data_IF_632186025921
#
_entry.id   IF_632186025921
#
_cell.length_a   1.000
_cell.length_b   1.000
_cell.length_c   1.000
_cell.angle_alpha   90.00
_cell.angle_beta   90.00
_cell.angle_gamma   90.00
#
_symmetry.space_group_name_H-M   'P 1'
#
loop_
_entity.id
_entity.type
_entity.pdbx_description
1 polymer ?
#
# COMPACT_ATOMS: atom_id res chain seq x y z
N UNK A 1 -8.50 6.39 12.96
CA UNK A 1 -8.07 6.78 11.69
C UNK A 1 -6.06 5.60 11.32
N UNK A 2 -6.47 5.85 10.01
CA UNK A 2 -5.88 4.84 9.23
C UNK A 2 -4.24 5.42 9.77
N UNK A 3 -3.46 3.98 10.37
CA UNK A 3 -2.38 4.11 10.37
C UNK A 3 -1.34 3.74 9.46
N UNK A 4 -0.28 4.88 9.79
CA UNK A 4 0.45 4.70 8.54
C UNK A 4 1.13 3.64 8.21
N UNK A 5 1.53 3.44 6.60
CA UNK A 5 1.95 2.81 5.59
C UNK A 5 3.78 2.08 6.21
N UNK A 6 4.34 0.97 6.62
CA UNK A 6 5.33 0.91 6.87
C UNK A 6 5.87 0.79 5.07
N UNK A 7 6.97 1.90 5.01
CA UNK A 7 7.58 1.20 3.46
C UNK A 7 8.91 0.91 3.63
N UNK A 8 9.56 0.09 2.86
CA UNK A 8 11.02 -0.37 2.75
C UNK A 8 11.53 -0.21 1.06
N UNK A 9 11.95 0.66 0.95
CA UNK A 9 12.69 1.14 -0.74
C UNK A 9 14.02 0.85 -0.82
N UNK A 10 14.62 0.07 -1.61
CA UNK A 10 15.70 -0.41 -1.51
C UNK A 10 16.59 -0.32 -3.09
N UNK A 11 17.45 0.16 -3.79
CA UNK A 11 17.55 0.03 -4.77
C UNK A 11 19.15 -0.72 -4.84
N UNK A 12 19.21 -1.86 -6.08
CA UNK A 12 19.92 -3.07 -5.97
C UNK A 12 20.81 -3.23 -7.43
N UNK A 13 21.81 -2.84 -7.90
CA UNK A 13 21.92 -3.06 -9.53
C UNK A 13 21.36 -2.59 -10.75
N UNK A 14 20.60 -1.05 -9.86
CA UNK A 14 19.79 -0.51 -11.43
C UNK A 14 17.96 -1.07 -10.83
N UNK A 15 17.58 -1.79 -9.81
CA UNK A 15 16.18 -2.26 -9.45
C UNK A 15 16.48 -1.58 -8.19
N UNK A 16 14.84 -0.72 -8.36
CA UNK A 16 14.36 -0.75 -6.98
C UNK A 16 13.18 -1.61 -6.51
N UNK A 17 14.10 -2.35 -5.71
CA UNK A 17 12.60 -3.08 -4.83
C UNK A 17 11.69 -2.23 -3.70
N UNK A 18 10.40 -2.36 -3.96
CA UNK A 18 9.77 -1.83 -3.00
C UNK A 18 9.13 -2.55 -1.66
N UNK A 19 8.87 -2.80 -0.65
CA UNK A 19 7.90 -3.34 0.33
C UNK A 19 7.27 -2.32 0.95
N UNK A 20 5.94 -2.82 0.89
CA UNK A 20 4.91 -1.67 1.62
C UNK A 20 4.08 -2.94 2.29
N UNK A 21 3.67 -2.18 3.90
CA UNK A 21 2.67 -2.82 4.41
C UNK A 21 1.59 -1.82 4.61
N UNK A 22 0.48 -1.43 4.73
CA UNK A 22 -0.40 -0.80 4.86
C UNK A 22 -1.09 -1.78 6.26
N UNK A 23 -1.24 -0.54 7.02
CA UNK A 23 -1.57 -0.54 8.30
C UNK A 23 -3.32 -0.89 8.30
N UNK A 24 -4.22 -1.99 8.00
CA UNK A 24 -5.57 -1.90 7.78
C UNK A 24 -6.07 -3.25 8.19
N UNK A 25 -7.17 -3.18 9.25
CA UNK A 25 -8.16 -4.47 9.31
C UNK A 25 -8.25 -5.19 8.14
N UNK A 26 -8.72 -5.31 7.86
CA UNK A 26 -8.97 -5.99 5.93
C UNK A 26 -10.22 -6.85 6.23
N UNK A 27 -11.40 -6.18 6.78
CA UNK A 27 -12.29 -7.16 7.36
C UNK A 27 -13.46 -7.44 6.31
N UNK A 28 -13.36 -8.63 5.60
CA UNK A 28 -14.33 -8.74 4.52
C UNK A 28 -15.85 -9.15 4.71
N UNK A 29 -16.74 -9.17 4.17
CA UNK A 29 -18.23 -9.05 4.21
C UNK A 29 -18.12 -10.49 5.21
N UNK A 30 -17.25 -11.36 5.58
CA UNK A 30 -17.57 -13.07 6.11
C UNK A 30 -17.10 -12.48 7.64
N UNK A 31 -16.14 -11.93 7.65
CA UNK A 31 -15.31 -12.05 9.08
C UNK A 31 -15.90 -10.45 9.33
N UNK A 32 -16.62 -9.54 8.95
CA UNK A 32 -16.65 -8.19 9.56
C UNK A 32 -17.96 -9.15 10.45
N UNK A 33 -19.14 -9.71 9.28
CA UNK A 33 -20.39 -10.42 9.83
C UNK A 33 -20.36 -11.38 11.43
N UNK A 34 -19.01 -12.26 11.32
CA UNK A 34 -18.46 -12.84 12.60
C UNK A 34 -18.18 -12.09 13.73
N UNK A 35 -17.34 -10.80 13.29
CA UNK A 35 -16.91 -10.13 14.33
C UNK A 35 -17.88 -8.72 14.52
N UNK A 36 -19.07 -8.47 14.56
CA UNK A 36 -20.07 -7.97 14.56
C UNK A 36 -19.83 -6.39 14.62
N UNK A 37 -18.76 -6.35 13.41
CA UNK A 37 -18.08 -4.91 12.91
C UNK A 37 -18.52 -4.25 11.28
N UNK A 38 -18.43 -3.36 10.82
CA UNK A 38 -18.58 -2.99 9.67
C UNK A 38 -17.84 -3.53 8.58
N UNK A 39 -18.05 -3.94 7.28
CA UNK A 39 -16.91 -4.26 6.41
C UNK A 39 -16.52 -3.08 6.19
N UNK A 40 -14.92 -3.51 5.74
CA UNK A 40 -14.08 -2.67 5.53
C UNK A 40 -12.88 -2.99 4.91
N UNK A 41 -12.61 -2.72 3.81
CA UNK A 41 -11.11 -3.24 2.90
C UNK A 41 -10.65 -2.11 2.14
N UNK A 42 -9.60 -2.38 1.58
CA UNK A 42 -8.70 -1.84 1.22
C UNK A 42 -9.31 -1.76 -0.72
N UNK A 43 -9.49 -0.76 -1.27
CA UNK A 43 -10.27 -0.75 -2.48
C UNK A 43 -9.24 -0.73 -3.75
N UNK A 44 -8.50 0.12 -2.99
CA UNK A 44 -6.99 0.97 -4.44
C UNK A 44 -5.96 0.99 -4.40
N UNK A 45 -4.70 0.99 -4.36
CA UNK A 45 -3.58 1.39 -4.00
C UNK A 45 -2.68 1.63 -4.97
N UNK A 46 -1.82 3.10 -5.38
CA UNK A 46 -0.98 3.28 -6.12
C UNK A 46 0.26 3.45 -5.13
N UNK A 47 1.58 3.87 -5.95
CA UNK A 47 2.65 4.28 -5.61
C UNK A 47 3.10 4.86 -6.53
N UNK A 48 3.86 5.60 -6.11
CA UNK A 48 4.30 7.21 -6.99
C UNK A 48 5.83 7.23 -6.84
N UNK A 49 6.59 7.63 -7.96
CA UNK A 49 7.85 8.23 -7.63
C UNK A 49 8.40 9.35 -8.66
N UNK A 50 8.65 10.48 -8.00
CA UNK A 50 9.20 11.17 -9.12
C UNK A 50 7.75 11.92 -9.86
N UNK A 51 6.58 11.80 -9.28
CA UNK A 51 5.20 12.11 -10.30
C UNK A 51 4.85 11.11 -10.70
N UNK A 52 5.90 9.66 -11.02
CA UNK A 52 5.40 8.78 -11.93
C UNK A 52 4.43 7.55 -11.18
N UNK A 53 3.90 6.93 -11.70
CA UNK A 53 2.91 5.83 -11.59
C UNK A 53 3.92 4.49 -11.61
N UNK A 54 4.48 4.49 -10.82
CA UNK A 54 5.20 3.04 -10.70
C UNK A 54 4.35 1.46 -10.08
N UNK A 55 3.43 1.58 -9.05
CA UNK A 55 2.50 0.57 -9.22
C UNK A 55 1.29 1.37 -8.87
N UNK A 56 0.10 0.03 -9.59
CA UNK A 56 -1.44 0.91 -9.12
C UNK A 56 -1.71 -0.44 -8.95
N UNK A 57 -2.99 -1.22 -8.02
CA UNK A 57 -3.69 -1.78 -8.20
C UNK A 57 -5.36 -1.91 -7.46
N UNK A 58 -6.11 -2.75 -8.00
CA UNK A 58 -7.61 -2.71 -7.56
C UNK A 58 -7.64 -4.04 -6.79
N UNK A 59 -8.06 -3.24 -5.50
CA UNK A 59 -8.09 -4.87 -4.48
C UNK A 59 -9.47 -5.15 -4.39
N UNK A 60 -9.82 -6.25 -3.41
CA UNK A 60 -11.15 -6.92 -2.90
C UNK A 60 -10.89 -6.96 -1.76
N UNK A 61 -12.18 -8.07 -0.84
CA UNK A 61 -12.18 -8.12 0.07
C UNK A 61 -11.00 -9.27 0.59
N UNK A 62 -10.28 -9.91 -0.40
CA UNK A 62 -9.64 -11.17 -0.33
C UNK A 62 -8.02 -11.23 0.46
N UNK A 63 -7.82 -9.97 0.73
CA UNK A 63 -6.49 -9.90 1.15
C UNK A 63 -6.60 -9.74 2.87
N UNK A 64 -5.24 -10.39 3.48
CA UNK A 64 -5.27 -10.39 4.57
C UNK A 64 -5.04 -8.99 5.74
N UNK A 65 -5.25 -9.40 6.97
CA UNK A 65 -5.12 -8.11 7.64
C UNK A 65 -3.17 -7.47 7.62
N UNK A 66 -3.00 -6.32 7.53
CA UNK A 66 -2.20 -5.96 7.11
C UNK A 66 -1.30 -5.89 5.51
N UNK A 67 -2.25 -5.44 4.62
CA UNK A 67 -1.43 -5.91 3.21
C UNK A 67 -0.43 -5.70 2.89
N UNK A 68 0.26 -6.76 2.39
CA UNK A 68 1.50 -6.48 2.38
C UNK A 68 1.63 -6.52 0.87
N UNK A 69 2.51 -5.63 0.02
CA UNK A 69 2.60 -5.52 -1.29
C UNK A 69 3.89 -5.62 -1.81
N UNK A 70 4.50 -6.17 -2.38
CA UNK A 70 6.33 -6.30 -2.59
C UNK A 70 6.25 -5.96 -4.74
N UNK A 71 6.90 -4.58 -5.05
CA UNK A 71 7.08 -4.60 -6.15
C UNK A 71 8.03 -4.54 -6.80
N UNK A 72 8.68 -3.89 -7.89
CA UNK A 72 10.33 -3.65 -8.29
C UNK A 72 10.15 -2.64 -10.16
N UNK A 73 10.46 -2.11 -9.72
CA UNK A 73 10.51 -0.78 -10.62
C UNK A 73 11.71 -0.26 -10.95
N UNK A 74 12.08 0.27 -12.03
CA UNK A 74 13.57 1.24 -12.53
C UNK A 74 12.95 2.04 -12.87
N UNK A 75 14.19 3.35 -13.05
CA UNK A 75 14.32 4.73 -13.33
C UNK A 75 14.08 5.59 -12.06
N UNK A 76 14.49 5.41 -10.95
CA UNK A 76 14.33 6.06 -9.91
C UNK A 76 16.43 6.00 -8.84
N UNK A 77 16.45 7.48 -8.04
CA UNK A 77 17.74 7.04 -7.75
C UNK A 77 17.66 6.65 -6.27
N UNK A 78 18.35 6.83 -5.85
CA UNK A 78 18.82 6.54 -3.89
C UNK A 78 18.25 8.05 -3.82
N UNK A 79 17.50 7.85 -2.56
CA UNK A 79 17.22 9.25 -1.96
C UNK A 79 15.92 9.67 -2.88
N UNK A 80 15.32 9.28 -3.77
CA UNK A 80 13.93 9.50 -4.38
C UNK A 80 12.70 9.05 -2.74
N UNK A 81 11.68 9.85 -3.22
CA UNK A 81 10.63 9.49 -2.49
C UNK A 81 9.53 8.70 -3.18
N UNK A 82 9.67 7.53 -2.61
CA UNK A 82 8.45 6.73 -2.73
C UNK A 82 7.01 7.11 -1.73
N UNK A 83 6.10 7.66 -2.50
CA UNK A 83 4.90 7.49 -2.42
C UNK A 83 3.76 6.13 -2.45
N UNK A 84 3.27 6.01 -1.34
CA UNK A 84 2.18 5.13 -1.50
C UNK A 84 0.98 5.50 -0.88
N UNK A 85 0.01 5.66 -1.42
CA UNK A 85 -1.54 6.13 -1.07
C UNK A 85 -2.71 4.72 -1.46
N UNK A 86 -3.63 5.09 -0.39
CA UNK A 86 -4.71 3.97 -0.56
C UNK A 86 -5.96 4.64 0.10
N UNK A 87 -7.17 3.50 -0.82
CA UNK A 87 -8.18 3.92 -0.11
C UNK A 87 -9.34 2.94 0.23
N UNK A 88 -9.75 3.24 1.24
CA UNK A 88 -10.86 2.03 1.67
C UNK A 88 -11.85 2.00 1.08
N UNK A 89 -13.15 0.78 1.44
CA UNK A 89 -14.44 1.23 0.86
C UNK A 89 -14.81 2.12 1.83
N UNK A 90 -14.90 2.63 2.62
CA UNK A 90 -15.43 3.52 3.34
C UNK A 90 -14.95 5.33 2.96
N UNK A 91 -13.90 5.27 1.47
CA UNK A 91 -13.92 6.67 0.96
C UNK A 91 -12.79 6.84 2.30
N UNK A 92 -11.86 6.06 3.32
CA UNK A 92 -10.86 6.80 4.15
C UNK A 92 -9.53 6.86 2.94
N UNK A 93 -8.60 8.07 2.79
CA UNK A 93 -7.53 7.70 2.33
C UNK A 93 -6.42 7.68 2.97
N UNK A 94 -5.53 6.92 2.66
CA UNK A 94 -4.13 7.53 3.67
C UNK A 94 -2.75 6.63 2.64
N UNK A 95 -1.96 8.39 2.56
CA UNK A 95 -0.65 8.78 2.34
C UNK A 95 0.28 8.50 2.86
N UNK A 96 1.16 7.31 2.48
CA UNK A 96 2.61 7.34 3.54
C UNK A 96 3.74 7.72 2.44
N UNK A 97 4.94 8.06 2.91
CA UNK A 97 6.36 8.50 2.00
C UNK A 97 7.60 7.60 2.50
N UNK A 98 8.05 7.00 1.98
CA UNK A 98 9.08 6.33 1.93
C UNK A 98 10.36 6.45 1.20
N UNK A 99 11.82 6.70 1.47
CA UNK A 99 12.60 7.25 1.05
C UNK A 99 13.44 5.72 0.23
N UNK A 100 13.77 5.74 -1.09
CA UNK A 100 14.41 4.82 -1.50
C UNK A 100 16.26 5.30 -0.87
N UNK A 101 16.60 3.96 -0.34
CA UNK A 101 17.86 3.62 0.15
C UNK A 101 19.07 2.62 -0.88
#
# INVERSE_FOLDING_TARGET
>A
MAKKTRIKAKLKKGIITVKAMAKHAMLGHREAKKAKKDVNFITYMTATVNDKLVYEVSTSQFLSKNPYIKFKFKGAEKGDKVIISWVDLKGTTQTSIGKIK
#
